data_IF_049103289648
#
_entry.id   IF_049103289648
#
_cell.length_a   1.000
_cell.length_b   1.000
_cell.length_c   1.000
_cell.angle_alpha   90.00
_cell.angle_beta   90.00
_cell.angle_gamma   90.00
#
_symmetry.space_group_name_H-M   'P 1'
#
loop_
_entity.id
_entity.type
_entity.pdbx_description
1 polymer ?
#
# COMPACT_ATOMS: atom_id res chain seq x y z
N UNK A 1 -17.44 -14.23 -6.73
CA UNK A 1 -15.72 -13.75 -6.92
C UNK A 1 -15.45 -14.66 -6.40
N UNK A 2 -13.99 -15.46 -6.38
CA UNK A 2 -13.21 -16.52 -6.24
C UNK A 2 -11.85 -15.38 -5.37
N UNK A 3 -11.64 -15.19 -4.51
CA UNK A 3 -10.86 -14.85 -3.66
C UNK A 3 -9.50 -15.72 -4.01
N UNK A 4 -9.16 -15.33 -4.67
CA UNK A 4 -7.64 -16.38 -5.16
C UNK A 4 -6.53 -15.86 -3.87
N UNK A 5 -6.74 -16.65 -2.73
CA UNK A 5 -5.78 -16.34 -1.39
C UNK A 5 -4.15 -16.64 -1.69
N UNK A 6 -3.58 -16.91 -3.15
CA UNK A 6 -2.13 -17.24 -3.54
C UNK A 6 -1.91 -15.42 -4.04
N UNK A 7 -3.10 -14.54 -4.10
CA UNK A 7 -2.45 -13.21 -4.22
C UNK A 7 -2.23 -12.73 -3.17
N UNK A 8 -0.35 -12.91 -3.61
CA UNK A 8 0.91 -12.16 -2.67
C UNK A 8 -0.29 -10.31 -1.99
N UNK A 9 -1.05 -9.71 -2.58
CA UNK A 9 -1.22 -8.84 -2.69
C UNK A 9 -2.28 -8.63 -1.73
N UNK A 10 -3.28 -9.45 -1.18
CA UNK A 10 -4.57 -9.98 -0.47
C UNK A 10 -3.25 -10.38 1.00
N UNK A 11 -2.55 -11.33 1.13
CA UNK A 11 -1.87 -11.53 1.98
C UNK A 11 -1.00 -10.24 2.60
N UNK A 12 -0.47 -9.37 1.89
CA UNK A 12 0.14 -7.98 2.07
C UNK A 12 -0.90 -6.77 2.70
N UNK A 13 -1.66 -6.74 2.40
CA UNK A 13 -3.25 -6.07 2.53
C UNK A 13 -3.62 -6.77 3.88
N UNK A 14 -3.57 -7.96 4.23
CA UNK A 14 -4.00 -8.33 5.44
C UNK A 14 -2.64 -8.09 6.30
N UNK A 15 -1.34 -8.02 6.06
CA UNK A 15 -0.27 -7.82 7.11
C UNK A 15 -0.44 -6.45 7.41
N UNK A 16 -0.51 -5.47 6.18
CA UNK A 16 -0.43 -4.04 6.86
C UNK A 16 -1.49 -3.47 7.53
N UNK A 17 -2.82 -4.53 7.39
CA UNK A 17 -4.25 -4.42 8.43
C UNK A 17 -4.29 -5.00 9.58
N UNK A 18 -3.24 -5.72 9.96
CA UNK A 18 -2.56 -6.56 11.45
C UNK A 18 -1.87 -5.73 11.84
N UNK A 19 -0.97 -4.88 11.40
CA UNK A 19 -0.31 -4.03 12.20
C UNK A 19 -1.00 -2.64 12.28
N UNK A 20 -1.59 -2.49 11.03
CA UNK A 20 -2.66 -1.16 11.87
C UNK A 20 -3.28 -1.04 13.24
N UNK A 21 -3.73 -2.07 13.39
CA UNK A 21 -4.58 -2.88 14.66
C UNK A 21 -4.07 -3.01 15.59
N UNK A 22 -3.00 -3.95 15.37
CA UNK A 22 -1.47 -3.55 16.73
C UNK A 22 -1.51 -1.88 17.51
N UNK A 23 -1.27 -0.97 15.99
CA UNK A 23 -0.77 0.39 16.35
C UNK A 23 -2.10 1.26 16.85
N UNK A 24 -3.50 0.72 16.85
CA UNK A 24 -4.60 0.87 17.70
C UNK A 24 -5.17 0.04 18.63
N UNK A 25 -4.05 -0.53 18.98
CA UNK A 25 -4.77 -1.37 20.20
C UNK A 25 -5.04 -1.07 21.30
N UNK A 26 -6.32 -1.17 21.91
CA UNK A 26 -7.01 -0.52 23.13
C UNK A 26 -7.09 -1.82 23.89
N UNK A 27 -6.19 -1.98 24.97
CA UNK A 27 -6.74 -3.43 26.11
C UNK A 27 -7.82 -3.28 26.57
N UNK A 28 -8.74 -4.20 26.53
CA UNK A 28 -9.63 -4.34 26.80
C UNK A 28 -10.76 -4.42 26.36
N UNK A 29 -10.98 -3.94 24.90
CA UNK A 29 -12.21 -4.37 24.23
C UNK A 29 -11.73 -5.35 23.07
N UNK A 30 -12.57 -5.75 23.05
CA UNK A 30 -12.63 -7.54 22.55
C UNK A 30 -12.85 -7.45 21.23
N UNK A 31 -13.59 -6.87 20.46
CA UNK A 31 -13.84 -6.49 19.43
C UNK A 31 -12.37 -6.21 18.76
N UNK A 32 -11.29 -5.12 19.31
CA UNK A 32 -9.85 -4.67 18.87
C UNK A 32 -9.33 -6.38 18.98
N UNK A 33 -9.56 -7.00 19.95
CA UNK A 33 -8.68 -8.37 20.09
C UNK A 33 -9.44 -9.65 19.13
N UNK A 34 -10.63 -9.88 19.30
CA UNK A 34 -10.92 -10.68 18.02
C UNK A 34 -10.58 -10.64 16.55
N UNK A 35 -10.44 -8.54 16.26
CA UNK A 35 -10.18 -8.47 15.18
C UNK A 35 -8.54 -8.76 14.71
N UNK A 36 -7.67 -8.78 16.18
CA UNK A 36 -6.16 -8.92 15.87
C UNK A 36 -5.96 -10.59 15.81
N UNK A 37 -6.40 -11.31 16.76
CA UNK A 37 -6.30 -12.53 16.19
C UNK A 37 -7.08 -13.16 15.51
N UNK A 38 -7.62 -12.89 14.92
CA UNK A 38 -8.27 -12.61 13.60
C UNK A 38 -7.56 -13.10 12.41
N UNK A 39 -7.20 -11.66 12.11
CA UNK A 39 -5.92 -11.29 10.88
C UNK A 39 -4.87 -11.72 11.76
N UNK A 40 -4.22 -12.61 12.49
CA UNK A 40 -2.87 -13.30 12.78
C UNK A 40 -3.02 -14.76 12.41
N UNK A 41 -4.53 -15.36 12.44
CA UNK A 41 -4.72 -16.76 11.95
C UNK A 41 -5.20 -17.05 10.42
N UNK A 42 -5.57 -15.46 9.93
CA UNK A 42 -5.62 -15.35 8.47
C UNK A 42 -4.05 -15.51 7.70
N UNK A 43 -3.01 -15.05 8.53
CA UNK A 43 -1.77 -14.68 7.99
C UNK A 43 -0.87 -16.24 8.05
N UNK A 44 -1.16 -16.78 9.61
CA UNK A 44 -0.91 -18.05 9.82
C UNK A 44 -1.11 -19.00 8.49
N UNK A 45 -2.43 -19.14 8.68
CA UNK A 45 -2.94 -19.90 7.99
C UNK A 45 -3.15 -19.94 6.55
N UNK A 46 -3.81 -18.63 5.87
CA UNK A 46 -3.53 -18.04 4.21
C UNK A 46 -4.87 -18.83 3.65
N UNK A 47 -6.19 -18.86 5.10
CA UNK A 47 -7.10 -20.00 3.92
C UNK A 47 -8.20 -18.68 3.94
N UNK A 48 -9.10 -18.54 2.99
CA UNK A 48 -10.15 -17.94 2.31
C UNK A 48 -11.10 -17.48 3.63
N UNK A 49 -11.24 -18.74 4.55
CA UNK A 49 -12.34 -18.93 5.65
C UNK A 49 -11.65 -17.64 6.69
N UNK A 50 -10.45 -17.81 6.79
CA UNK A 50 -9.83 -17.13 8.01
C UNK A 50 -10.15 -15.41 7.81
N UNK A 51 -9.35 -15.06 5.94
CA UNK A 51 -10.19 -14.03 6.03
C UNK A 51 -10.68 -13.19 6.16
N UNK A 52 -11.93 -14.37 5.32
CA UNK A 52 -13.34 -13.76 5.41
C UNK A 52 -14.08 -13.29 7.16
N UNK A 53 -13.30 -14.14 7.73
CA UNK A 53 -13.91 -14.10 9.22
C UNK A 53 -13.10 -12.66 9.67
N UNK A 54 -11.93 -12.56 9.38
CA UNK A 54 -11.01 -11.30 9.80
C UNK A 54 -12.26 -10.14 9.02
N UNK A 55 -12.25 -10.08 8.11
CA UNK A 55 -13.18 -9.03 7.43
C UNK A 55 -14.43 -8.45 8.06
N UNK A 56 -14.86 -9.88 8.98
CA UNK A 56 -16.36 -10.23 9.51
C UNK A 56 -16.15 -9.27 10.61
N UNK A 57 -14.97 -9.51 11.26
CA UNK A 57 -14.82 -8.89 12.44
C UNK A 57 -14.38 -7.51 12.76
N UNK A 58 -13.40 -7.28 11.55
CA UNK A 58 -13.44 -6.15 11.53
C UNK A 58 -14.39 -4.94 10.85
N UNK A 59 -15.72 -5.90 10.00
CA UNK A 59 -16.84 -4.76 10.49
C UNK A 59 -17.52 -4.90 11.92
N UNK A 60 -17.56 -5.30 12.81
CA UNK A 60 -17.94 -4.97 14.51
C UNK A 60 -17.32 -4.47 15.29
N UNK A 61 -16.26 -3.97 14.77
CA UNK A 61 -15.08 -2.82 14.99
C UNK A 61 -16.04 -1.42 15.35
N UNK A 62 -15.89 -0.96 16.30
CA UNK A 62 -16.60 0.88 16.09
C UNK A 62 -16.05 1.17 15.35
N UNK A 63 -16.85 2.38 15.01
CA UNK A 63 -16.67 3.02 13.93
C UNK A 63 -15.38 3.91 13.92
N UNK A 64 -15.11 4.66 15.52
CA UNK A 64 -14.15 5.61 15.63
C UNK A 64 -12.72 4.68 15.33
N UNK A 65 -12.23 3.39 16.09
CA UNK A 65 -11.39 2.91 16.08
C UNK A 65 -11.18 1.88 13.60
N UNK A 66 -12.49 1.76 13.55
CA UNK A 66 -12.12 1.52 12.28
C UNK A 66 -11.27 2.91 11.56
N UNK A 67 -11.73 4.09 11.87
CA UNK A 67 -11.18 5.32 11.27
C UNK A 67 -9.93 5.06 11.66
N UNK A 68 -9.74 4.82 12.81
CA UNK A 68 -7.72 4.94 13.23
C UNK A 68 -7.26 4.12 12.40
N UNK A 69 -7.91 2.83 12.54
CA UNK A 69 -6.85 1.63 12.08
C UNK A 69 -6.62 1.83 10.09
N UNK A 70 -7.85 2.50 9.94
CA UNK A 70 -7.73 2.62 8.49
C UNK A 70 -6.72 3.87 8.07
N UNK A 71 -6.90 4.90 9.06
CA UNK A 71 -5.94 6.01 8.51
C UNK A 71 -4.42 5.25 9.05
N UNK A 72 -4.00 4.11 9.90
CA UNK A 72 -2.40 3.45 9.93
C UNK A 72 -2.46 2.49 8.77
N UNK A 73 -3.10 2.06 8.78
CA UNK A 73 -3.02 1.17 7.50
C UNK A 73 -3.05 2.04 5.98
N UNK A 74 -3.19 3.30 5.46
CA UNK A 74 -3.28 3.61 4.91
C UNK A 74 -2.00 4.41 4.53
N UNK A 75 -1.35 5.09 5.68
CA UNK A 75 0.11 5.04 6.38
C UNK A 75 1.31 3.99 5.65
N UNK A 76 0.72 2.47 6.44
CA UNK A 76 1.64 1.75 6.15
C UNK A 76 1.97 1.35 5.01
N UNK A 77 0.39 1.20 3.83
CA UNK A 77 0.86 0.97 2.30
C UNK A 77 1.41 2.15 2.01
N UNK A 78 1.03 3.32 1.95
CA UNK A 78 2.38 4.23 1.62
C UNK A 78 3.51 4.04 1.58
N UNK A 79 4.28 3.46 2.80
CA UNK A 79 5.35 3.35 3.29
C UNK A 79 6.06 1.87 2.54
N UNK A 80 4.98 1.10 2.45
CA UNK A 80 5.14 0.04 1.38
C UNK A 80 5.35 0.10 -0.03
N UNK A 81 4.93 1.09 -0.57
CA UNK A 81 4.67 1.16 -1.89
C UNK A 81 6.51 2.09 -2.08
N UNK A 82 6.58 2.63 -1.32
CA UNK A 82 7.90 3.91 -1.42
C UNK A 82 9.08 2.96 -1.39
N UNK A 83 8.73 1.71 -0.38
CA UNK A 83 9.96 0.85 -0.33
C UNK A 83 9.83 -0.38 -1.47
N UNK A 84 8.95 -0.42 -1.86
CA UNK A 84 9.05 -1.31 -2.88
C UNK A 84 9.71 -0.71 -4.38
N UNK A 85 9.72 0.85 -4.22
CA UNK A 85 10.38 1.44 -5.74
C UNK A 85 9.38 1.24 -6.91
N UNK A 86 9.40 2.17 -7.72
CA UNK A 86 9.45 1.73 -8.85
C UNK A 86 10.32 0.31 -9.41
N UNK A 87 9.99 -0.85 -9.04
CA UNK A 87 10.74 -1.84 -10.65
C UNK A 87 11.28 -0.69 -11.80
N UNK A 88 11.98 -0.24 -11.69
CA UNK A 88 12.69 0.24 -13.05
C UNK A 88 12.39 -0.60 -13.64
N UNK A 89 11.74 -1.05 -15.02
CA UNK A 89 12.32 -1.72 -16.03
C UNK A 89 12.49 -1.18 -16.44
N UNK A 90 13.92 -0.99 -16.51
CA UNK A 90 15.57 -0.22 -16.96
C UNK A 90 16.21 -1.57 -17.60
N UNK A 91 15.63 -2.40 -17.95
CA UNK A 91 16.77 -3.15 -18.93
C UNK A 91 15.85 -3.16 -20.75
N UNK A 92 16.86 -2.20 -21.50
CA UNK A 92 16.52 -2.02 -22.82
C UNK A 92 15.89 -0.72 -22.83
N UNK A 93 16.64 0.55 -23.49
CA UNK A 93 17.84 0.25 -24.22
C UNK A 93 17.86 1.72 -25.11
N UNK A 94 19.25 1.71 -25.62
CA UNK A 94 19.78 2.78 -26.23
C UNK A 94 19.63 4.05 -26.04
N UNK A 95 20.77 4.61 -26.34
CA UNK A 95 21.74 5.73 -25.98
C UNK A 95 21.21 7.17 -26.22
N UNK A 96 21.11 8.19 -25.64
CA UNK A 96 20.53 9.55 -26.30
C UNK A 96 20.75 10.94 -25.46
N UNK A 97 22.15 11.34 -26.13
CA UNK A 97 22.68 12.65 -25.95
C UNK A 97 22.02 13.27 -25.24
N UNK A 98 22.97 14.28 -24.28
CA UNK A 98 22.05 15.56 -23.80
C UNK A 98 22.74 16.02 -25.09
N UNK A 99 22.00 16.83 -26.19
CA UNK A 99 22.39 17.49 -27.35
C UNK A 99 21.57 19.20 -26.72
N UNK A 100 22.42 20.17 -25.90
CA UNK A 100 22.68 21.15 -26.16
C UNK A 100 23.52 22.17 -26.92
N UNK A 101 22.85 22.37 -28.03
CA UNK A 101 23.04 23.08 -28.62
C UNK A 101 22.68 24.92 -28.46
N UNK A 102 23.11 25.73 -28.35
CA UNK A 102 23.01 27.03 -28.30
C UNK A 102 23.19 27.54 -30.01
N UNK A 103 22.49 27.33 -31.06
CA UNK A 103 23.11 27.89 -31.74
C UNK A 103 21.81 28.29 -33.33
N UNK A 104 20.80 29.31 -32.86
CA UNK A 104 20.06 29.99 -34.30
C UNK A 104 19.75 31.25 -33.12
N UNK A 105 19.52 32.47 -33.65
CA UNK A 105 20.17 33.16 -34.61
C UNK A 105 19.13 34.10 -35.81
N UNK A 106 18.69 35.36 -35.25
CA UNK A 106 17.77 35.46 -35.83
C UNK A 106 18.10 37.13 -35.92
N UNK A 107 19.51 37.72 -36.88
CA UNK A 107 19.39 38.67 -37.37
C UNK A 107 18.55 39.93 -37.67
N UNK A 108 18.28 41.41 -37.41
CA UNK A 108 17.19 42.06 -37.90
C UNK A 108 17.86 43.86 -38.06
N UNK A 109 17.60 44.31 -38.52
CA UNK A 109 18.86 45.09 -39.44
C UNK A 109 18.96 46.43 -38.86
N UNK A 110 20.29 47.23 -39.11
CA UNK A 110 20.89 48.22 -38.87
C UNK A 110 20.71 48.84 -40.17
N UNK A 111 20.57 50.19 -40.02
CA UNK A 111 20.61 51.79 -40.50
C UNK A 111 19.33 52.89 -40.63
N UNK A 112 20.10 54.24 -40.05
CA UNK A 112 20.74 54.68 -40.08
C UNK A 112 20.87 55.25 -38.91
#
# INVERSE_FOLDING_TARGET
>A
MSLTLDDEATLCSVGILAEAVEMAFVPGILELRTLRDALKEALRTRSPAAVRLAFSAFSRVDRDFRSQITHHALQLAALHRHSAGPMSSNMGGDGGVPARRPDRGIDGPRRA
#
